data_IF_175953761476
#
_entry.id   IF_175953761476
#
_cell.length_a   1.000
_cell.length_b   1.000
_cell.length_c   1.000
_cell.angle_alpha   90.00
_cell.angle_beta   90.00
_cell.angle_gamma   90.00
#
_symmetry.space_group_name_H-M   'P 1'
#
loop_
_entity.id
_entity.type
_entity.pdbx_description
1 polymer ?
#
# COMPACT_ATOMS: atom_id res chain seq x y z
N UNK A 1 -33.31 15.05 0.56
CA UNK A 1 -34.28 15.76 -0.63
C UNK A 1 -33.46 16.95 -0.41
N UNK A 2 -32.21 16.76 -1.14
CA UNK A 2 -31.03 18.30 -1.30
C UNK A 2 -32.34 19.26 -2.41
N UNK A 3 -32.49 20.12 -1.68
CA UNK A 3 -32.41 21.56 -2.90
C UNK A 3 -31.40 22.06 -3.31
N UNK A 4 -31.51 22.14 -4.82
CA UNK A 4 -30.65 22.32 -5.83
C UNK A 4 -29.36 23.83 -5.50
N UNK A 5 -28.13 24.10 -5.26
CA UNK A 5 -27.52 25.06 -4.70
C UNK A 5 -28.00 26.35 -5.51
N UNK A 6 -28.60 26.11 -6.74
CA UNK A 6 -28.57 26.97 -7.97
C UNK A 6 -30.01 27.91 -7.25
N UNK A 7 -30.46 27.30 -6.93
CA UNK A 7 -31.71 28.52 -6.31
C UNK A 7 -31.58 29.32 -5.20
N UNK A 8 -30.71 28.63 -4.14
CA UNK A 8 -29.88 29.58 -3.35
C UNK A 8 -29.47 31.21 -3.64
N UNK A 9 -28.55 30.84 -4.79
CA UNK A 9 -27.86 31.61 -5.81
C UNK A 9 -28.26 32.66 -6.47
N UNK A 10 -29.73 32.35 -7.03
CA UNK A 10 -30.57 33.36 -7.62
C UNK A 10 -31.19 34.30 -6.48
N UNK A 11 -31.97 33.90 -5.80
CA UNK A 11 -32.58 34.64 -4.55
C UNK A 11 -31.51 35.36 -4.15
N UNK A 12 -30.37 34.96 -3.72
CA UNK A 12 -29.49 36.39 -2.95
C UNK A 12 -29.17 37.31 -3.94
N UNK A 13 -28.67 36.63 -5.52
CA UNK A 13 -28.49 37.98 -6.14
C UNK A 13 -29.41 39.22 -6.34
N UNK A 14 -30.79 38.62 -6.13
CA UNK A 14 -31.55 39.66 -6.56
C UNK A 14 -32.07 40.59 -4.84
N UNK A 15 -31.98 39.95 -4.17
CA UNK A 15 -31.87 40.55 -2.64
C UNK A 15 -30.20 41.54 -2.48
N UNK A 16 -28.94 41.50 -3.39
CA UNK A 16 -28.05 41.82 -2.92
C UNK A 16 -28.00 43.30 -3.97
N UNK A 17 -28.59 43.29 -4.80
CA UNK A 17 -28.58 44.40 -6.00
C UNK A 17 -29.68 45.75 -5.05
N UNK A 18 -31.00 45.18 -4.20
CA UNK A 18 -31.42 46.03 -3.89
C UNK A 18 -31.00 46.89 -2.11
N UNK A 19 -30.11 46.47 -1.81
CA UNK A 19 -29.52 47.07 -0.30
C UNK A 19 -28.24 47.39 -0.13
N UNK A 20 -27.46 47.83 -1.54
CA UNK A 20 -26.07 48.85 -2.14
C UNK A 20 -24.86 48.78 -0.79
N UNK A 21 -24.56 47.15 -0.37
CA UNK A 21 -23.96 46.67 0.88
C UNK A 21 -22.60 47.67 0.51
N UNK A 22 -21.73 48.08 1.40
CA UNK A 22 -20.52 47.91 1.47
C UNK A 22 -19.64 46.75 1.05
N UNK A 23 -18.37 47.10 1.17
CA UNK A 23 -17.38 45.86 1.31
C UNK A 23 -17.09 45.44 2.94
N UNK A 24 -17.43 45.38 3.53
CA UNK A 24 -17.82 44.85 4.85
C UNK A 24 -18.76 43.57 4.89
N UNK A 25 -19.62 44.06 4.36
CA UNK A 25 -20.83 42.79 4.13
C UNK A 25 -19.98 41.68 3.14
N UNK A 26 -19.14 41.50 2.19
CA UNK A 26 -18.43 40.65 1.73
C UNK A 26 -17.24 40.38 2.29
N UNK A 27 -16.63 40.91 2.94
CA UNK A 27 -15.38 40.28 3.79
C UNK A 27 -15.98 39.30 5.07
N UNK A 28 -17.34 39.77 5.70
CA UNK A 28 -17.78 38.97 6.71
C UNK A 28 -18.38 37.74 5.57
N UNK A 29 -19.01 37.55 4.11
CA UNK A 29 -19.60 36.69 3.60
C UNK A 29 -18.19 35.95 3.11
N UNK A 30 -17.38 35.99 2.99
CA UNK A 30 -16.15 35.73 2.80
C UNK A 30 -15.41 34.90 3.57
N UNK A 31 -15.48 35.53 5.03
CA UNK A 31 -14.80 34.70 6.45
C UNK A 31 -16.12 34.01 6.07
N UNK A 32 -17.27 33.68 6.57
CA UNK A 32 -18.16 32.94 6.71
C UNK A 32 -18.35 31.65 5.50
N UNK A 33 -17.75 31.35 4.38
CA UNK A 33 -18.03 30.85 3.66
C UNK A 33 -16.26 29.79 4.34
N UNK A 34 -15.84 30.47 4.32
CA UNK A 34 -14.14 29.96 4.85
C UNK A 34 -14.30 29.05 5.72
N UNK A 35 -15.34 29.86 6.89
CA UNK A 35 -15.41 28.92 7.98
C UNK A 35 -16.50 27.65 8.13
N UNK A 36 -17.31 28.13 6.90
CA UNK A 36 -18.50 26.75 6.78
C UNK A 36 -17.43 25.88 5.87
N UNK A 37 -16.52 25.96 4.67
CA UNK A 37 -15.58 24.99 4.06
C UNK A 37 -14.65 24.27 5.24
N UNK A 38 -14.58 24.90 5.72
CA UNK A 38 -13.87 24.58 7.11
C UNK A 38 -14.32 23.67 8.09
N UNK A 39 -15.77 23.97 8.30
CA UNK A 39 -16.65 23.25 8.82
C UNK A 39 -17.49 21.88 8.43
N UNK A 40 -17.63 21.80 7.32
CA UNK A 40 -18.25 21.17 6.59
C UNK A 40 -17.42 19.99 6.02
N UNK A 41 -16.15 20.09 6.03
CA UNK A 41 -15.12 19.10 5.03
C UNK A 41 -13.54 19.40 4.99
N UNK A 42 -13.70 20.92 5.04
CA UNK A 42 -12.55 21.23 4.96
C UNK A 42 -10.75 20.74 6.07
N UNK A 43 -11.98 20.46 6.99
CA UNK A 43 -10.65 19.73 7.73
C UNK A 43 -10.30 18.11 7.35
N UNK A 44 -11.28 17.25 6.78
CA UNK A 44 -10.97 16.21 6.00
C UNK A 44 -9.52 17.03 5.16
N UNK A 45 -9.82 17.54 4.16
CA UNK A 45 -8.97 17.97 3.05
C UNK A 45 -7.42 18.66 3.49
N UNK A 46 -7.35 19.58 4.55
CA UNK A 46 -6.46 19.84 5.37
C UNK A 46 -5.63 18.73 5.81
N UNK A 47 -6.35 17.46 6.85
CA UNK A 47 -5.58 16.48 7.45
C UNK A 47 -4.86 15.45 5.90
N UNK A 48 -5.85 15.57 5.05
CA UNK A 48 -5.17 14.66 3.67
C UNK A 48 -4.15 15.34 3.04
N UNK A 49 -3.90 16.97 3.26
CA UNK A 49 -2.55 17.57 2.71
C UNK A 49 -1.61 17.46 3.96
N UNK A 50 -2.04 17.70 5.35
CA UNK A 50 -0.77 17.20 5.91
C UNK A 50 -0.47 16.44 6.26
N UNK A 51 -1.21 14.80 5.85
CA UNK A 51 -0.90 13.30 5.96
C UNK A 51 0.10 13.43 4.82
N UNK A 52 -0.34 14.02 3.35
CA UNK A 52 0.48 14.24 2.14
C UNK A 52 2.18 14.84 2.34
N UNK A 53 1.94 15.83 3.11
CA UNK A 53 3.25 16.15 3.13
C UNK A 53 4.13 15.38 4.50
N UNK A 54 3.64 14.55 5.64
CA UNK A 54 4.12 14.03 6.19
C UNK A 54 5.04 12.88 6.05
N UNK A 55 4.10 11.90 4.70
CA UNK A 55 4.43 11.30 4.14
C UNK A 55 5.71 11.31 3.17
N UNK A 56 5.62 12.52 2.72
CA UNK A 56 6.59 12.66 1.81
C UNK A 56 8.25 12.93 2.13
N UNK A 57 8.21 13.26 4.02
CA UNK A 57 9.17 13.55 4.47
C UNK A 57 9.49 12.09 5.07
N UNK A 58 9.00 11.51 5.50
CA UNK A 58 9.24 9.53 5.51
C UNK A 58 9.40 8.80 4.51
N UNK A 59 9.03 9.28 3.23
CA UNK A 59 9.38 8.26 1.79
C UNK A 59 10.98 9.12 1.51
N UNK A 60 11.20 10.45 1.66
CA UNK A 60 12.07 11.03 1.33
C UNK A 60 13.71 10.72 2.51
N UNK A 61 13.46 10.35 3.67
CA UNK A 61 14.11 9.97 4.67
C UNK A 61 14.64 8.44 4.57
N UNK A 62 14.10 7.73 3.26
CA UNK A 62 14.32 6.46 2.85
C UNK A 62 14.66 6.40 1.47
N UNK A 63 14.51 7.32 0.31
CA UNK A 63 14.98 7.31 -0.65
C UNK A 63 16.16 8.95 -1.22
N UNK A 64 17.07 8.79 -0.23
CA UNK A 64 18.00 10.35 -0.35
C UNK A 64 18.86 9.51 -1.59
N UNK A 65 19.36 8.75 -2.00
CA UNK A 65 20.77 8.53 -2.38
C UNK A 65 19.83 7.42 -3.81
N UNK A 66 18.87 7.11 -5.06
CA UNK A 66 19.23 6.49 -6.16
C UNK A 66 18.54 7.30 -6.65
N UNK A 67 18.96 8.38 -8.03
CA UNK A 67 18.44 8.56 -9.03
C UNK A 67 17.73 7.72 -10.15
N UNK A 68 17.41 6.74 -9.45
CA UNK A 68 16.55 5.68 -10.30
C UNK A 68 14.94 6.15 -9.71
N UNK A 69 14.17 5.80 -11.54
CA UNK A 69 12.65 5.83 -11.26
C UNK A 69 11.86 5.36 -10.15
N UNK A 70 10.79 6.56 -9.22
CA UNK A 70 10.31 6.20 -8.57
C UNK A 70 10.02 4.52 -8.30
N UNK A 71 9.57 4.09 -9.17
CA UNK A 71 8.91 2.88 -9.02
C UNK A 71 9.82 1.65 -8.54
N UNK A 72 11.17 1.55 -9.15
CA UNK A 72 11.98 0.57 -8.61
C UNK A 72 12.74 0.99 -7.27
N UNK A 73 13.02 1.98 -6.97
CA UNK A 73 12.92 2.56 -5.42
C UNK A 73 12.35 1.88 -4.40
N UNK A 74 11.15 1.65 -4.93
CA UNK A 74 9.98 1.58 -3.83
C UNK A 74 10.08 0.09 -4.19
N UNK A 75 10.43 -1.01 -5.22
CA UNK A 75 10.45 -1.96 -5.29
C UNK A 75 11.38 -2.77 -4.47
N UNK A 76 12.98 -2.06 -4.90
CA UNK A 76 13.96 -2.12 -3.77
C UNK A 76 13.26 -2.02 -2.14
N UNK A 77 13.05 -0.89 -1.92
CA UNK A 77 12.87 -0.46 -0.47
C UNK A 77 11.70 -2.09 0.37
N UNK A 78 10.62 -2.28 -0.67
CA UNK A 78 9.89 -3.64 -0.26
C UNK A 78 10.38 -4.84 -0.04
N UNK A 79 11.39 -5.28 -1.10
CA UNK A 79 12.12 -6.21 -0.73
C UNK A 79 13.59 -6.14 -0.02
N UNK A 80 13.92 -5.03 0.71
CA UNK A 80 14.95 -4.58 1.61
C UNK A 80 13.93 -4.86 3.06
N UNK A 81 12.71 -4.72 3.45
CA UNK A 81 11.88 -4.82 4.48
C UNK A 81 11.39 -6.02 4.78
N UNK A 82 11.11 -6.57 3.54
CA UNK A 82 10.73 -8.19 3.96
C UNK A 82 11.76 -9.06 4.04
N UNK A 83 12.91 -9.16 3.10
CA UNK A 83 14.05 -9.74 3.47
C UNK A 83 14.82 -9.89 4.37
N UNK A 84 14.99 -8.91 5.50
CA UNK A 84 15.72 -8.38 6.67
C UNK A 84 14.34 -8.89 7.73
N UNK A 85 14.45 -10.02 8.36
CA UNK A 85 13.60 -10.60 9.43
C UNK A 85 13.03 -9.16 10.60
N UNK A 86 14.11 -8.68 10.94
CA UNK A 86 14.06 -7.85 11.93
C UNK A 86 13.17 -6.32 11.77
N UNK A 87 12.95 -6.23 10.01
CA UNK A 87 12.28 -5.19 9.45
C UNK A 87 11.04 -5.62 9.09
N UNK A 88 11.32 -6.90 8.71
CA UNK A 88 9.64 -7.48 8.36
C UNK A 88 8.47 -7.38 9.55
N UNK A 89 8.69 -7.33 10.90
CA UNK A 89 8.08 -7.36 12.16
C UNK A 89 7.45 -5.98 11.91
N UNK A 90 7.59 -5.19 11.16
CA UNK A 90 6.71 -4.27 11.50
C UNK A 90 5.61 -4.02 10.35
N UNK A 91 6.18 -4.34 9.07
CA UNK A 91 4.69 -4.89 7.85
C UNK A 91 4.02 -5.90 8.33
N UNK A 92 4.71 -6.84 9.02
CA UNK A 92 3.99 -8.12 9.32
C UNK A 92 2.64 -7.44 10.26
N UNK A 93 2.86 -6.73 11.36
CA UNK A 93 2.84 -5.93 12.57
C UNK A 93 1.36 -5.25 11.78
N UNK A 94 1.18 -4.39 10.90
CA UNK A 94 0.62 -3.94 10.22
C UNK A 94 -0.54 -4.82 9.48
N UNK A 95 -0.05 -5.73 8.66
CA UNK A 95 -0.48 -6.37 8.15
C UNK A 95 -1.94 -6.48 8.95
N UNK A 96 -1.58 -7.31 9.96
CA UNK A 96 -2.17 -8.31 11.36
C UNK A 96 -3.44 -7.31 11.63
N UNK A 97 -2.85 -5.87 11.39
CA UNK A 97 -4.27 -4.79 11.72
C UNK A 97 -5.03 -4.82 10.43
N UNK A 98 -4.39 -4.74 9.60
CA UNK A 98 -5.02 -4.71 8.18
C UNK A 98 -6.21 -6.14 7.55
N UNK A 99 -5.75 -7.43 8.42
CA UNK A 99 -6.19 -8.55 8.20
C UNK A 99 -5.79 -9.06 6.35
N UNK A 100 -4.30 -8.87 5.98
CA UNK A 100 -4.14 -8.65 5.06
C UNK A 100 -2.61 -9.51 5.37
N UNK A 101 -2.32 -10.12 6.42
CA UNK A 101 -0.69 -10.93 6.62
C UNK A 101 -0.58 -12.03 5.63
N UNK A 102 -1.78 -12.79 5.00
CA UNK A 102 -1.34 -13.96 4.28
C UNK A 102 -0.46 -13.49 3.19
N UNK A 103 -0.93 -12.00 2.72
CA UNK A 103 -0.04 -12.03 1.76
C UNK A 103 2.03 -12.07 2.01
N UNK A 104 2.14 -11.43 3.26
CA UNK A 104 3.24 -11.43 4.06
C UNK A 104 3.76 -12.70 4.43
N UNK A 105 3.33 -13.74 4.82
CA UNK A 105 3.48 -15.04 5.05
C UNK A 105 3.38 -16.11 3.33
N UNK A 106 2.57 -15.76 2.72
CA UNK A 106 2.90 -16.40 1.53
C UNK A 106 4.16 -16.22 0.21
N UNK A 107 4.21 -14.64 0.79
CA UNK A 107 5.72 -13.77 0.12
C UNK A 107 6.91 -14.86 1.02
N UNK A 108 7.14 -14.83 1.91
CA UNK A 108 7.92 -16.06 2.74
C UNK A 108 8.41 -17.46 2.10
N UNK A 109 7.33 -18.50 2.10
CA UNK A 109 6.96 -19.38 1.84
C UNK A 109 7.17 -19.60 -0.15
N UNK A 110 6.76 -18.42 -0.79
CA UNK A 110 7.44 -18.31 -2.06
C UNK A 110 8.63 -18.29 -2.19
N UNK A 111 8.90 -17.29 -1.62
CA UNK A 111 10.88 -17.00 -1.81
C UNK A 111 11.38 -17.91 -1.46
N UNK A 112 11.02 -18.75 -0.36
CA UNK A 112 12.01 -19.94 0.26
C UNK A 112 11.83 -20.81 -1.19
N UNK A 113 10.64 -21.13 -1.80
CA UNK A 113 10.72 -22.44 -3.01
C UNK A 113 11.84 -21.58 -3.82
N UNK A 114 12.07 -20.24 -3.97
CA UNK A 114 12.83 -19.98 -5.14
C UNK A 114 14.21 -19.71 -4.52
N UNK A 115 14.67 -19.93 -3.60
CA UNK A 115 15.95 -19.75 -2.82
C UNK A 115 16.43 -21.08 -3.37
N UNK A 116 15.32 -21.92 -2.75
CA UNK A 116 15.98 -23.51 -2.55
C UNK A 116 15.64 -24.48 -3.71
N UNK A 117 16.73 -24.26 -4.94
CA UNK A 117 16.26 -25.39 -5.89
C UNK A 117 17.08 -26.81 -5.87
N UNK A 118 16.34 -27.59 -6.65
CA UNK A 118 15.63 -27.90 -7.41
C UNK A 118 13.82 -27.72 -6.50
N UNK A 119 12.85 -27.01 -7.65
CA UNK A 119 11.79 -26.51 -6.53
C UNK A 119 11.09 -27.72 -6.94
N UNK A 120 10.47 -27.99 -5.73
CA UNK A 120 9.61 -29.62 -6.20
C UNK A 120 8.23 -29.17 -5.99
N UNK A 121 8.07 -30.67 -7.01
CA UNK A 121 6.30 -30.35 -6.97
C UNK A 121 5.44 -30.34 -5.41
N UNK A 122 6.11 -30.69 -4.67
CA UNK A 122 5.34 -31.19 -3.08
C UNK A 122 5.43 -29.68 -2.69
N UNK A 123 6.40 -29.05 -2.95
CA UNK A 123 6.61 -27.73 -2.28
C UNK A 123 4.86 -26.58 -2.55
N UNK A 124 5.16 -26.44 -4.24
CA UNK A 124 4.07 -26.49 -5.08
C UNK A 124 2.89 -26.65 -4.56
N UNK A 125 2.75 -27.88 -4.38
CA UNK A 125 1.27 -28.07 -3.38
C UNK A 125 0.69 -28.11 -2.56
N UNK A 126 1.91 -27.77 -1.06
CA UNK A 126 2.25 -27.30 -0.14
C UNK A 126 1.30 -25.72 0.50
N UNK A 127 2.03 -25.02 -1.05
CA UNK A 127 2.00 -23.50 -1.15
C UNK A 127 0.23 -23.59 -2.01
N UNK A 128 -0.32 -24.49 -2.64
CA UNK A 128 -1.29 -24.41 -2.88
C UNK A 128 -2.53 -24.90 -2.10
N UNK A 129 -1.89 -25.43 -1.30
CA UNK A 129 -3.25 -26.40 -0.22
C UNK A 129 -3.60 -25.08 0.73
N UNK A 130 -2.21 -24.42 1.26
CA UNK A 130 -2.39 -23.54 2.65
C UNK A 130 -2.83 -21.81 1.87
N UNK A 131 -2.20 -21.59 0.88
CA UNK A 131 -2.65 -19.93 0.61
C UNK A 131 -3.53 -19.90 -0.51
N UNK A 132 -4.01 -20.94 -1.72
CA UNK A 132 -4.74 -21.16 -2.72
C UNK A 132 -6.30 -21.41 -2.74
N UNK A 133 -6.09 -22.54 -1.71
CA UNK A 133 -7.41 -23.60 -2.02
C UNK A 133 -8.73 -22.62 -1.41
N UNK A 134 -9.79 -22.40 -1.95
CA UNK A 134 -10.71 -21.82 -1.35
C UNK A 134 -10.90 -22.07 -0.14
N UNK A 135 -10.98 -21.25 0.73
CA UNK A 135 -11.73 -21.55 2.11
C UNK A 135 -10.60 -21.69 3.07
N UNK A 136 -9.25 -21.84 2.49
CA UNK A 136 -8.07 -22.39 3.47
C UNK A 136 -8.26 -20.41 4.38
N UNK A 137 -7.76 -20.64 5.52
CA UNK A 137 -7.76 -20.06 6.45
C UNK A 137 -6.81 -18.68 6.25
N UNK A 138 -5.44 -18.56 5.56
CA UNK A 138 -4.75 -17.68 4.85
C UNK A 138 -4.80 -17.91 2.98
N UNK A 139 -5.94 -18.09 2.56
CA UNK A 139 -6.65 -17.51 1.16
C UNK A 139 -5.88 -16.52 0.53
N UNK A 140 -4.96 -16.12 -0.19
CA UNK A 140 -4.22 -15.46 -0.98
C UNK A 140 -5.35 -14.79 -1.89
N UNK A 141 -5.25 -13.55 -2.04
CA UNK A 141 -6.69 -12.89 -3.09
C UNK A 141 -4.94 -12.87 -4.62
N UNK A 142 -5.23 -14.07 -5.44
CA UNK A 142 -4.37 -13.92 -6.64
C UNK A 142 -5.71 -14.26 -7.70
N UNK A 143 -4.50 -13.62 -8.90
CA UNK A 143 -5.37 -13.70 -10.37
C UNK A 143 -5.89 -15.11 -10.48
N UNK A 144 -7.06 -15.17 -11.22
CA UNK A 144 -7.75 -16.42 -11.76
C UNK A 144 -6.53 -17.26 -12.07
N UNK A 145 -5.56 -16.68 -13.57
CA UNK A 145 -4.82 -17.27 -14.48
C UNK A 145 -3.45 -17.90 -13.54
N UNK A 146 -3.02 -17.36 -12.26
CA UNK A 146 -1.74 -17.45 -11.30
C UNK A 146 -2.48 -18.88 -10.80
N UNK A 147 -3.52 -19.04 -9.91
CA UNK A 147 -4.11 -20.55 -10.26
C UNK A 147 -4.64 -21.42 -10.76
N UNK A 148 -4.90 -20.83 -11.96
CA UNK A 148 -5.09 -22.26 -12.89
C UNK A 148 -3.62 -22.46 -13.63
N UNK A 149 -2.78 -21.67 -13.47
CA UNK A 149 -1.53 -22.06 -13.64
C UNK A 149 -0.85 -23.32 -12.75
N UNK A 150 -0.93 -22.67 -11.45
CA UNK A 150 -0.36 -23.93 -10.71
C UNK A 150 -1.59 -25.16 -10.30
N UNK A 151 -2.83 -25.00 -10.99
CA UNK A 151 -3.65 -26.28 -10.50
C UNK A 151 -2.86 -27.38 -12.09
N UNK A 152 -2.70 -26.54 -13.52
CA UNK A 152 -2.57 -27.37 -14.26
C UNK A 152 -1.08 -28.06 -13.71
N UNK A 153 0.04 -27.17 -13.47
CA UNK A 153 1.74 -28.17 -13.47
C UNK A 153 1.03 -28.89 -12.14
N UNK A 154 -0.08 -28.77 -10.84
CA UNK A 154 -0.05 -29.92 -10.04
C UNK A 154 -0.51 -31.16 -10.54
N UNK A 155 -1.22 -31.01 -11.44
CA UNK A 155 -2.38 -32.10 -12.20
C UNK A 155 -1.48 -32.79 -13.34
N UNK A 156 -0.31 -32.63 -13.14
CA UNK A 156 0.93 -33.00 -14.04
C UNK A 156 1.47 -34.30 -13.07
N UNK A 157 1.97 -36.05 -13.82
CA UNK A 157 2.34 -36.43 -13.06
C UNK A 157 3.56 -36.28 -12.72
N UNK A 158 4.47 -35.92 -13.94
CA UNK A 158 5.88 -35.43 -13.54
C UNK A 158 6.29 -34.21 -14.62
N UNK A 159 5.81 -32.97 -13.83
CA UNK A 159 6.17 -31.93 -14.22
C UNK A 159 7.22 -31.13 -13.93
N UNK A 160 7.90 -30.75 -15.55
CA UNK A 160 8.54 -29.69 -16.04
C UNK A 160 9.55 -29.07 -14.92
N UNK A 161 10.45 -28.99 -13.90
CA UNK A 161 11.04 -27.51 -13.26
C UNK A 161 10.81 -26.31 -14.02
N UNK A 162 11.49 -26.27 -15.01
CA UNK A 162 10.57 -25.16 -16.03
C UNK A 162 9.37 -24.39 -15.63
N UNK A 163 8.02 -25.60 -15.47
CA UNK A 163 7.00 -25.34 -15.48
C UNK A 163 6.39 -25.17 -13.87
N UNK A 164 7.13 -25.60 -13.39
CA UNK A 164 7.19 -25.51 -11.46
C UNK A 164 7.68 -24.02 -11.25
N UNK A 165 8.59 -23.32 -11.97
CA UNK A 165 9.16 -22.46 -11.64
C UNK A 165 8.22 -21.30 -12.48
N UNK A 166 8.04 -21.35 -13.16
CA UNK A 166 6.91 -20.17 -13.95
C UNK A 166 5.57 -20.28 -13.38
N UNK A 167 5.10 -21.12 -12.77
CA UNK A 167 4.20 -21.36 -11.55
C UNK A 167 4.62 -20.38 -10.39
N UNK A 168 5.44 -20.73 -9.69
CA UNK A 168 6.62 -20.11 -8.79
C UNK A 168 6.10 -18.07 -8.95
N UNK A 169 6.92 -18.18 -10.11
CA UNK A 169 7.07 -16.75 -10.29
C UNK A 169 5.93 -16.31 -10.57
N UNK A 170 4.57 -16.46 -11.18
CA UNK A 170 3.34 -15.92 -11.47
C UNK A 170 2.61 -15.80 -9.99
N UNK A 171 3.26 -16.53 -8.64
CA UNK A 171 2.42 -16.44 -7.42
C UNK A 171 3.04 -15.31 -6.94
N UNK A 172 4.63 -15.48 -6.66
CA UNK A 172 5.79 -13.88 -6.15
C UNK A 172 5.04 -12.91 -6.31
N UNK A 173 4.47 -12.74 -8.30
CA UNK A 173 3.86 -11.52 -8.98
C UNK A 173 3.00 -11.19 -8.42
N UNK A 174 2.13 -12.15 -8.24
CA UNK A 174 0.75 -11.87 -8.09
C UNK A 174 0.55 -11.09 -6.40
N UNK A 175 1.68 -12.34 -5.55
CA UNK A 175 1.53 -11.77 -3.71
C UNK A 175 2.04 -10.41 -3.94
N UNK A 176 3.07 -10.43 -4.80
CA UNK A 176 4.44 -8.67 -5.05
C UNK A 176 3.10 -7.97 -4.69
N UNK A 177 2.09 -7.46 -5.97
CA UNK A 177 1.42 -6.55 -6.54
C UNK A 177 0.15 -6.64 -4.94
N UNK A 178 -0.25 -7.27 -4.33
CA UNK A 178 -0.98 -6.99 -3.04
C UNK A 178 -0.12 -6.31 -2.39
N UNK A 179 1.36 -6.58 -1.76
CA UNK A 179 1.85 -6.44 -1.08
C UNK A 179 2.27 -4.78 -1.72
N UNK A 180 2.32 -4.50 -2.55
CA UNK A 180 3.05 -3.12 -3.01
C UNK A 180 1.37 -2.32 -2.78
N UNK A 181 0.54 -2.57 -2.82
CA UNK A 181 -0.89 -2.11 -2.63
C UNK A 181 -0.83 -1.88 -1.13
N UNK A 182 -0.86 -3.22 -0.19
CA UNK A 182 -0.85 -2.47 1.38
C UNK A 182 0.41 -1.12 1.58
N UNK A 183 1.44 -1.71 1.38
CA UNK A 183 2.66 -0.75 1.16
C UNK A 183 2.60 0.52 1.17
N UNK A 184 1.55 0.78 0.07
CA UNK A 184 1.09 2.35 -0.20
C UNK A 184 0.49 3.43 1.14
N UNK A 185 -0.10 2.36 1.78
CA UNK A 185 -0.95 2.31 3.22
C UNK A 185 0.02 2.29 3.97
N UNK A 186 1.08 1.90 4.88
CA UNK A 186 2.41 1.14 5.85
C UNK A 186 2.80 2.48 5.59
N UNK A 187 3.68 3.40 4.19
CA UNK A 187 3.95 4.38 4.61
C UNK A 187 3.68 5.41 5.17
N UNK A 188 2.24 5.17 5.22
CA UNK A 188 1.50 6.61 5.90
C UNK A 188 0.96 6.36 7.46
N UNK A 189 1.87 5.41 8.03
CA UNK A 189 1.66 4.63 9.36
C UNK A 189 2.99 5.33 10.38
N UNK A 190 2.64 4.78 11.77
CA UNK A 190 3.24 4.86 13.17
C UNK A 190 4.51 4.09 12.41
N UNK A 191 4.11 2.65 12.25
CA UNK A 191 4.87 1.67 11.95
C UNK A 191 6.02 1.56 10.72
N UNK A 192 5.69 2.67 10.12
CA UNK A 192 6.73 2.54 8.86
C UNK A 192 7.76 3.82 9.21
N UNK A 193 7.35 4.48 10.23
CA UNK A 193 8.33 5.63 10.75
C UNK A 193 9.34 4.91 11.53
N UNK A 194 8.73 3.90 12.05
CA UNK A 194 9.39 3.05 13.36
C UNK A 194 10.74 2.26 12.28
N UNK A 195 9.68 1.19 11.04
CA UNK A 195 10.43 0.99 10.61
C UNK A 195 11.87 1.28 9.51
N UNK A 196 11.29 2.92 8.96
CA UNK A 196 12.59 3.58 8.36
C UNK A 196 13.68 4.09 9.15
N UNK A 197 13.57 4.63 10.49
CA UNK A 197 14.70 5.04 11.59
C UNK A 197 15.37 3.98 11.99
N UNK A 198 14.99 2.21 11.95
CA UNK A 198 15.68 0.68 12.11
C UNK A 198 16.57 0.96 11.26
N UNK A 199 16.13 0.83 9.28
CA UNK A 199 16.75 1.14 8.39
C UNK A 199 17.55 2.04 8.45
N UNK A 200 17.63 2.91 8.39
CA UNK A 200 18.63 3.73 8.92
C UNK A 200 20.01 3.47 10.00
N UNK A 201 19.43 3.37 11.29
CA UNK A 201 20.42 2.64 12.18
C UNK A 201 21.09 1.56 11.69
N UNK A 202 20.73 0.81 10.79
CA UNK A 202 21.10 -0.62 10.41
C UNK A 202 22.52 -0.22 9.25
N UNK A 203 22.03 1.11 8.43
CA UNK A 203 23.06 1.26 7.31
C UNK A 203 24.43 1.83 8.13
N UNK A 204 23.78 2.38 9.45
CA UNK A 204 24.97 3.65 9.73
C UNK A 204 26.14 2.57 10.28
N UNK A 205 25.24 1.63 11.03
CA UNK A 205 26.27 0.56 11.42
C UNK A 205 26.88 -0.12 10.78
N UNK A 206 26.84 -0.43 9.68
CA UNK A 206 27.02 -1.20 8.30
C UNK A 206 28.00 -0.59 7.80
N UNK A 207 28.10 0.72 8.05
CA UNK A 207 29.49 1.99 7.34
C UNK A 207 30.72 2.15 8.51
N UNK A 208 30.36 1.88 9.46
CA UNK A 208 31.16 2.33 10.89
C UNK A 208 31.97 0.64 11.08
N UNK A 209 31.68 -0.38 10.04
CA UNK A 209 32.38 -1.88 10.59
C UNK A 209 33.38 -1.89 9.22
N UNK A 210 33.03 -1.31 8.19
CA UNK A 210 34.07 -1.11 6.91
C UNK A 210 34.89 -0.23 6.63
#
# INVERSE_FOLDING_TARGET
MLLPPLIICSVTSTILKQYNITAAGDVFYLIFLLLMVIYFGGGVVFSCILDMYSSRYAKRVVIINNEDSDDDNEVAVIKNLLNNEALRKYIEKYCQMEFSLENILGYVDAKKMLDEPPIQKESLQHFYDEYMKSSSKTEINLPAKTVQECKRVLNEDDPSEDDILKATNLIMNGIFQNIKDTFSRFCKTKEYKEAARAMNDMRVLEKELN
#
